data_IF_705294099411
#
_entry.id   IF_705294099411
#
_cell.length_a   1.000
_cell.length_b   1.000
_cell.length_c   1.000
_cell.angle_alpha   90.00
_cell.angle_beta   90.00
_cell.angle_gamma   90.00
#
_symmetry.space_group_name_H-M   'P 1'
#
loop_
_entity.id
_entity.type
_entity.pdbx_description
1 polymer ?
#
# COMPACT_ATOMS: atom_id res chain seq x y z
N UNK A 1 -10.53 -30.37 13.77
CA UNK A 1 -11.76 -29.37 15.22
C UNK A 1 -11.49 -28.34 14.69
N UNK A 2 -12.89 -27.46 14.16
CA UNK A 2 -13.58 -26.72 13.33
C UNK A 2 -12.73 -25.49 13.11
N UNK A 3 -12.74 -25.45 11.71
CA UNK A 3 -12.26 -24.05 10.94
C UNK A 3 -13.01 -23.40 10.47
N UNK A 4 -13.86 -22.79 11.65
CA UNK A 4 -15.46 -22.10 10.80
C UNK A 4 -15.67 -21.00 11.85
N UNK A 5 -14.82 -20.99 12.75
CA UNK A 5 -15.02 -19.68 13.81
C UNK A 5 -13.83 -18.64 13.89
N UNK A 6 -13.70 -18.15 12.50
CA UNK A 6 -12.96 -16.75 12.45
C UNK A 6 -13.68 -15.56 13.48
N UNK A 7 -12.87 -14.80 13.93
CA UNK A 7 -13.74 -13.91 14.70
C UNK A 7 -14.65 -13.17 14.33
N UNK A 8 -14.50 -12.93 12.75
CA UNK A 8 -15.03 -12.10 12.11
C UNK A 8 -16.50 -12.69 11.68
N UNK A 9 -16.53 -13.67 11.54
CA UNK A 9 -17.75 -14.80 11.92
C UNK A 9 -18.93 -14.30 12.83
N UNK A 10 -18.18 -14.39 14.12
CA UNK A 10 -18.49 -14.80 15.27
C UNK A 10 -19.25 -13.33 15.50
N UNK A 11 -18.22 -12.26 15.17
CA UNK A 11 -19.24 -10.42 15.03
C UNK A 11 -19.71 -10.72 14.17
N UNK A 12 -20.05 -10.95 13.09
CA UNK A 12 -20.91 -10.71 12.84
C UNK A 12 -22.48 -11.52 12.60
N UNK A 13 -22.19 -12.65 13.25
CA UNK A 13 -23.45 -13.86 13.97
C UNK A 13 -23.61 -12.86 15.07
N UNK A 14 -23.32 -12.49 15.88
CA UNK A 14 -23.70 -11.48 16.92
C UNK A 14 -24.04 -10.37 16.87
N UNK A 15 -23.94 -9.78 15.74
CA UNK A 15 -24.48 -8.66 15.31
C UNK A 15 -25.70 -8.77 14.52
N UNK A 16 -25.58 -9.78 14.07
CA UNK A 16 -26.71 -10.49 13.35
C UNK A 16 -28.02 -10.56 14.33
N UNK A 17 -27.61 -11.28 15.76
CA UNK A 17 -28.36 -11.44 16.42
C UNK A 17 -29.13 -10.54 17.55
N UNK A 18 -28.14 -9.60 17.71
CA UNK A 18 -28.44 -8.06 18.37
C UNK A 18 -29.73 -7.30 17.34
N UNK A 19 -29.13 -7.44 16.29
CA UNK A 19 -29.85 -6.68 15.03
C UNK A 19 -31.36 -7.49 15.30
N UNK A 20 -32.07 -8.63 15.44
CA UNK A 20 -33.09 -9.47 15.09
C UNK A 20 -33.58 -9.07 16.36
N UNK A 21 -32.76 -9.58 17.78
CA UNK A 21 -33.55 -8.91 18.61
C UNK A 21 -33.84 -7.53 19.27
N UNK A 22 -33.17 -6.79 18.66
CA UNK A 22 -33.58 -4.91 18.41
C UNK A 22 -34.84 -5.03 17.27
N UNK A 23 -34.89 -5.48 16.76
CA UNK A 23 -35.97 -5.68 15.71
C UNK A 23 -37.33 -5.99 16.19
N UNK A 24 -37.23 -6.64 17.33
CA UNK A 24 -38.70 -7.73 17.57
C UNK A 24 -38.93 -6.95 18.76
N UNK A 25 -37.92 -5.98 19.33
CA UNK A 25 -38.69 -5.35 20.94
C UNK A 25 -38.72 -4.15 19.93
N UNK A 26 -38.52 -3.21 18.71
CA UNK A 26 -38.28 -1.85 18.53
C UNK A 26 -39.93 -2.34 17.57
N UNK A 27 -40.22 -3.41 17.73
CA UNK A 27 -41.50 -3.69 16.61
C UNK A 27 -42.94 -3.68 17.32
N UNK A 28 -42.50 -4.29 18.62
CA UNK A 28 -43.24 -4.43 19.54
C UNK A 28 -43.31 -3.18 20.14
N UNK A 29 -42.94 -1.97 20.57
CA UNK A 29 -42.85 -0.86 20.98
C UNK A 29 -43.72 0.13 19.98
N UNK A 30 -43.59 0.09 18.40
CA UNK A 30 -43.95 0.51 17.72
C UNK A 30 -45.97 0.33 17.39
N UNK A 31 -46.03 -1.25 17.86
CA UNK A 31 -47.48 -1.32 17.49
C UNK A 31 -48.34 -1.03 19.42
N UNK A 32 -47.58 -1.81 20.03
CA UNK A 32 -47.86 -1.13 21.68
C UNK A 32 -48.21 0.93 21.04
N UNK A 33 -47.62 1.39 20.43
CA UNK A 33 -47.79 2.58 19.95
C UNK A 33 -49.09 2.90 19.17
N UNK A 34 -49.48 2.17 18.60
CA UNK A 34 -50.84 2.42 17.98
C UNK A 34 -50.44 2.06 16.24
N UNK A 35 -49.52 2.15 15.81
CA UNK A 35 -49.06 1.70 14.60
C UNK A 35 -49.58 0.52 13.97
N UNK A 36 -49.85 0.92 12.76
CA UNK A 36 -50.36 -0.21 11.91
C UNK A 36 -49.53 -1.33 11.83
N UNK A 37 -49.50 -2.79 12.09
CA UNK A 37 -48.89 -3.48 11.78
C UNK A 37 -47.76 -3.73 10.86
N UNK A 38 -47.88 -3.46 9.67
CA UNK A 38 -47.25 -3.36 8.58
C UNK A 38 -46.62 -2.24 8.55
N UNK A 39 -46.64 -1.31 8.87
CA UNK A 39 -46.21 0.00 9.48
C UNK A 39 -45.04 -0.47 10.21
N UNK A 40 -44.92 -0.28 11.37
CA UNK A 40 -44.45 -0.80 12.76
C UNK A 40 -43.58 -1.93 12.15
N UNK A 41 -43.95 -3.10 11.64
CA UNK A 41 -42.77 -4.32 10.99
C UNK A 41 -42.14 -3.38 10.28
N UNK A 42 -42.57 -2.86 8.95
CA UNK A 42 -41.59 -1.61 8.05
C UNK A 42 -40.17 -0.98 8.58
N UNK A 43 -41.05 -0.29 9.88
CA UNK A 43 -40.14 0.48 10.38
C UNK A 43 -38.47 -0.28 10.98
N UNK A 44 -39.26 -1.00 11.97
CA UNK A 44 -37.81 -1.76 12.83
C UNK A 44 -37.76 -2.75 11.75
N UNK A 45 -37.78 -2.85 10.90
CA UNK A 45 -36.83 -4.06 9.39
C UNK A 45 -36.09 -2.83 9.15
N UNK A 46 -36.39 -1.44 9.02
CA UNK A 46 -35.85 -0.39 8.17
C UNK A 46 -34.77 -0.09 9.21
N UNK A 47 -35.22 0.52 10.70
CA UNK A 47 -33.93 0.41 11.74
C UNK A 47 -32.86 -0.75 11.82
N UNK A 48 -33.25 -2.09 12.11
CA UNK A 48 -32.65 -3.24 12.41
C UNK A 48 -31.73 -3.38 11.19
N UNK A 49 -32.11 -3.33 9.89
CA UNK A 49 -31.52 -3.17 9.18
C UNK A 49 -30.02 -2.42 8.45
N UNK A 50 -30.78 -1.27 9.06
CA UNK A 50 -29.78 0.00 8.77
C UNK A 50 -28.23 -0.49 9.61
N UNK A 51 -28.86 -0.39 11.31
CA UNK A 51 -27.88 -1.24 12.03
C UNK A 51 -26.94 -2.25 11.58
N UNK A 52 -27.50 -2.93 11.49
CA UNK A 52 -26.44 -4.54 10.83
C UNK A 52 -25.82 -4.15 9.49
N UNK A 53 -26.36 -3.31 8.66
CA UNK A 53 -25.20 -2.61 7.75
C UNK A 53 -24.13 -1.79 7.58
N UNK A 54 -24.71 -0.62 8.82
CA UNK A 54 -23.68 0.14 9.22
C UNK A 54 -22.36 -0.40 10.24
N UNK A 55 -22.94 -1.47 10.84
CA UNK A 55 -22.19 -2.41 11.45
C UNK A 55 -21.24 -3.29 10.79
N UNK A 56 -21.17 -3.69 10.27
CA UNK A 56 -20.89 -4.55 9.03
C UNK A 56 -19.83 -3.60 8.18
N UNK A 57 -20.62 -2.35 7.87
CA UNK A 57 -19.51 -1.46 7.12
C UNK A 57 -18.09 -0.79 7.93
N UNK A 58 -18.31 -0.97 9.20
CA UNK A 58 -17.83 -0.13 10.26
C UNK A 58 -16.40 -1.32 10.42
N UNK A 59 -16.67 -2.46 10.49
CA UNK A 59 -16.11 -3.77 10.40
C UNK A 59 -14.93 -3.78 9.68
N UNK A 60 -15.14 -3.46 8.21
CA UNK A 60 -14.63 -3.75 7.07
C UNK A 60 -13.21 -2.23 6.44
N UNK A 61 -13.96 -1.38 7.12
CA UNK A 61 -13.16 0.21 6.89
C UNK A 61 -12.50 0.48 7.16
N UNK A 62 -11.08 0.82 6.36
CA UNK A 62 -9.88 1.26 7.01
C UNK A 62 -9.77 2.80 7.90
N UNK A 63 -9.95 2.60 9.34
CA UNK A 63 -9.86 3.89 9.74
C UNK A 63 -8.68 5.12 9.34
N UNK A 64 -7.58 4.30 8.74
CA UNK A 64 -6.06 5.05 8.64
C UNK A 64 -5.82 5.67 7.05
N UNK A 65 -6.74 4.97 5.93
CA UNK A 65 -6.93 5.48 4.59
C UNK A 65 -8.50 6.34 4.76
N UNK A 66 -9.45 5.91 5.09
CA UNK A 66 -10.69 6.55 5.15
C UNK A 66 -11.31 7.07 6.06
N UNK A 67 -10.24 7.81 7.12
CA UNK A 67 -11.08 8.76 8.24
C UNK A 67 -12.87 9.32 7.56
N UNK A 68 -12.47 10.38 6.99
CA UNK A 68 -13.55 10.86 7.31
C UNK A 68 -14.92 10.07 6.74
N UNK A 69 -15.41 8.86 6.03
CA UNK A 69 -16.24 8.07 5.62
C UNK A 69 -16.15 7.12 7.10
N UNK A 70 -15.16 6.63 7.74
CA UNK A 70 -15.78 6.00 9.10
C UNK A 70 -16.38 6.79 10.05
N UNK A 71 -15.67 8.13 10.44
CA UNK A 71 -16.47 9.07 11.51
C UNK A 71 -17.73 9.34 11.18
N UNK A 72 -18.48 9.02 9.42
CA UNK A 72 -19.38 9.08 9.24
C UNK A 72 -20.28 8.18 10.28
N UNK A 73 -20.08 7.17 9.81
CA UNK A 73 -20.49 6.08 9.71
C UNK A 73 -20.57 5.67 11.43
N UNK A 74 -19.78 5.90 11.71
CA UNK A 74 -19.68 5.65 13.53
C UNK A 74 -20.37 6.95 14.05
N UNK A 75 -20.86 8.08 13.70
CA UNK A 75 -21.69 9.07 13.56
C UNK A 75 -22.89 8.70 13.66
N UNK A 76 -23.27 7.97 12.24
CA UNK A 76 -24.68 8.09 12.10
C UNK A 76 -25.20 6.00 12.52
N UNK A 77 -24.36 5.60 12.86
CA UNK A 77 -24.24 4.39 13.21
C UNK A 77 -24.61 4.86 14.89
N UNK A 78 -23.95 5.50 15.37
CA UNK A 78 -24.20 5.86 16.91
C UNK A 78 -25.54 6.54 17.21
N UNK A 79 -25.83 7.26 16.38
CA UNK A 79 -27.20 8.31 16.36
C UNK A 79 -27.94 6.93 16.53
N UNK A 80 -28.53 6.05 15.58
CA UNK A 80 -29.07 5.21 15.13
C UNK A 80 -29.19 4.04 16.38
N UNK A 81 -28.19 3.71 16.94
CA UNK A 81 -28.04 2.96 17.57
C UNK A 81 -28.68 3.78 19.35
N UNK A 82 -28.54 5.09 19.61
CA UNK A 82 -29.26 5.29 20.32
C UNK A 82 -30.63 5.91 20.16
N UNK A 83 -31.14 6.20 18.92
CA UNK A 83 -32.59 6.31 18.82
C UNK A 83 -32.95 4.43 19.00
N UNK A 84 -32.54 3.81 18.51
CA UNK A 84 -32.86 2.31 18.57
C UNK A 84 -32.78 2.04 20.15
N UNK A 85 -32.04 2.17 20.94
CA UNK A 85 -31.84 2.26 22.69
C UNK A 85 -33.12 2.67 23.43
N UNK A 86 -33.18 4.20 22.78
CA UNK A 86 -34.60 4.91 23.27
C UNK A 86 -35.92 3.66 22.93
N UNK A 87 -35.88 3.15 22.01
CA UNK A 87 -37.33 2.76 21.69
C UNK A 87 -37.48 1.48 22.09
N UNK A 88 -36.36 0.73 22.82
CA UNK A 88 -36.23 0.10 23.13
C UNK A 88 -36.30 -0.25 24.98
N UNK A 89 -35.85 0.68 25.44
CA UNK A 89 -35.64 0.88 26.67
C UNK A 89 -37.27 1.76 27.09
N UNK A 90 -38.11 1.82 26.05
CA UNK A 90 -39.21 2.22 26.53
C UNK A 90 -39.99 1.07 26.69
N UNK A 91 -39.80 0.33 25.35
CA UNK A 91 -40.45 -1.15 25.57
C UNK A 91 -40.08 -2.35 26.92
N UNK A 92 -38.87 -1.96 27.38
CA UNK A 92 -38.52 -2.60 28.43
C UNK A 92 -38.60 -2.28 29.85
N UNK A 93 -38.92 -0.62 29.75
CA UNK A 93 -39.83 -0.05 30.72
C UNK A 93 -41.21 -1.06 31.02
N UNK A 94 -41.73 -1.50 30.11
CA UNK A 94 -43.22 -2.09 30.59
C UNK A 94 -43.09 -3.29 31.43
N UNK A 95 -41.80 -3.88 31.25
CA UNK A 95 -41.58 -5.24 31.86
C UNK A 95 -40.80 -5.52 32.68
N UNK A 96 -39.67 -4.33 33.37
CA UNK A 96 -38.74 -4.23 33.65
C UNK A 96 -38.71 -2.82 34.54
N UNK A 97 -37.80 -3.28 36.04
CA UNK A 97 -38.00 -1.92 36.53
C UNK A 97 -36.80 -1.57 37.05
N UNK A 98 -36.57 0.00 37.22
CA UNK A 98 -35.09 0.48 37.83
C UNK A 98 -34.49 0.65 36.70
N UNK A 99 -32.81 0.55 36.65
CA UNK A 99 -32.33 0.43 35.78
C UNK A 99 -31.92 -0.40 34.96
N UNK A 100 -32.07 -1.50 34.84
CA UNK A 100 -32.63 -2.54 33.74
C UNK A 100 -33.07 -2.38 32.50
N UNK A 101 -34.51 -1.62 32.42
CA UNK A 101 -34.99 -0.88 31.00
C UNK A 101 -33.51 -0.25 30.28
N UNK A 102 -32.84 0.46 30.91
CA UNK A 102 -32.15 1.36 30.07
C UNK A 102 -30.67 0.74 30.14
N UNK A 103 -30.32 -0.22 30.92
CA UNK A 103 -29.14 -0.83 30.27
C UNK A 103 -29.25 -1.97 29.24
N UNK A 104 -30.52 -2.67 29.27
CA UNK A 104 -30.96 -3.73 28.31
C UNK A 104 -31.02 -3.03 26.79
N UNK A 105 -31.85 -2.12 26.68
CA UNK A 105 -32.85 -0.67 25.86
C UNK A 105 -31.24 0.28 24.95
N UNK A 106 -30.12 0.77 25.95
CA UNK A 106 -28.81 1.14 25.15
C UNK A 106 -28.23 0.14 25.21
N UNK A 107 -27.65 -1.10 26.01
CA UNK A 107 -26.60 -1.44 25.84
C UNK A 107 -26.24 -2.35 24.61
N UNK A 108 -27.60 -2.98 24.17
CA UNK A 108 -27.67 -4.06 23.03
C UNK A 108 -27.26 -3.49 21.92
N UNK A 109 -27.79 -2.23 21.68
CA UNK A 109 -27.11 -1.95 20.52
C UNK A 109 -26.03 -0.83 20.48
N UNK A 110 -26.01 -0.32 21.27
CA UNK A 110 -24.36 0.54 21.67
C UNK A 110 -23.30 -0.24 21.68
N UNK A 111 -23.48 -1.46 23.02
CA UNK A 111 -22.39 -2.35 23.02
C UNK A 111 -22.13 -3.67 22.02
N UNK A 112 -23.51 -4.21 21.35
CA UNK A 112 -23.75 -5.07 21.00
C UNK A 112 -23.21 -4.77 19.21
N UNK A 113 -24.17 -3.98 18.58
CA UNK A 113 -23.66 -3.39 16.93
C UNK A 113 -22.39 -2.52 17.19
N UNK A 114 -22.75 -1.42 17.77
CA UNK A 114 -21.43 -0.67 17.68
C UNK A 114 -19.96 -1.07 18.32
N UNK A 115 -20.57 -1.24 19.28
CA UNK A 115 -19.26 -1.49 20.12
C UNK A 115 -18.49 -2.58 19.63
N UNK A 116 -18.73 -3.67 19.52
CA UNK A 116 -18.27 -4.74 18.93
C UNK A 116 -18.14 -4.79 16.88
N UNK A 117 -18.54 -4.07 16.37
CA UNK A 117 -18.27 -4.24 15.39
C UNK A 117 -16.78 -2.91 15.13
N UNK A 118 -16.71 -2.20 16.03
CA UNK A 118 -15.40 -1.19 16.24
C UNK A 118 -14.58 -2.07 16.75
N UNK A 119 -14.62 -2.83 18.10
CA UNK A 119 -13.60 -3.56 18.63
C UNK A 119 -13.29 -4.41 17.42
N UNK A 120 -13.96 -5.43 16.86
CA UNK A 120 -13.32 -5.93 15.48
C UNK A 120 -12.69 -5.85 14.25
N UNK A 121 -13.53 -4.26 14.10
CA UNK A 121 -12.53 -3.62 13.47
C UNK A 121 -11.09 -3.52 13.99
N UNK A 122 -10.62 -2.92 15.40
CA UNK A 122 -9.35 -2.84 15.73
C UNK A 122 -9.03 -3.91 16.01
N UNK A 123 -9.35 -5.12 16.07
CA UNK A 123 -8.54 -6.25 16.38
C UNK A 123 -8.02 -6.75 15.04
N UNK A 124 -8.93 -7.30 14.19
CA UNK A 124 -8.94 -7.41 12.38
C UNK A 124 -7.31 -6.96 11.99
N UNK A 125 -7.48 -5.78 12.33
CA UNK A 125 -6.46 -4.40 12.06
C UNK A 125 -4.76 -4.76 13.35
N UNK A 126 -4.92 -4.81 14.13
CA UNK A 126 -4.29 -5.67 15.18
C UNK A 126 -3.75 -6.31 14.74
N UNK A 127 -4.00 -7.74 14.30
CA UNK A 127 -3.72 -8.63 13.44
C UNK A 127 -3.07 -8.80 12.50
N UNK A 128 -3.62 -8.07 11.35
CA UNK A 128 -3.02 -7.84 9.95
C UNK A 128 -1.82 -6.73 10.37
N UNK A 129 -1.47 -5.96 11.02
CA UNK A 129 -0.32 -5.39 11.45
C UNK A 129 1.07 -6.12 12.00
N UNK A 130 0.24 -7.69 13.12
CA UNK A 130 1.22 -8.31 13.60
C UNK A 130 1.52 -9.38 12.36
N UNK A 131 0.50 -9.96 11.94
CA UNK A 131 1.35 -10.95 10.73
C UNK A 131 1.93 -10.11 9.32
N UNK A 132 1.83 -8.75 8.88
CA UNK A 132 2.49 -7.57 8.27
C UNK A 132 4.28 -7.65 8.98
N UNK A 133 4.05 -7.86 10.34
CA UNK A 133 5.69 -7.60 10.49
C UNK A 133 6.24 -8.74 10.77
N UNK A 134 5.96 -10.30 10.80
CA UNK A 134 6.08 -11.36 10.83
C UNK A 134 6.62 -11.78 9.37
N UNK A 135 5.97 -11.47 8.38
CA UNK A 135 6.27 -11.34 6.87
C UNK A 135 7.30 -10.50 6.61
N UNK A 136 7.48 -9.62 7.22
CA UNK A 136 8.33 -8.61 6.63
C UNK A 136 9.84 -8.97 7.29
N UNK A 137 9.98 -9.49 8.33
CA UNK A 137 10.90 -10.10 9.26
C UNK A 137 11.25 -11.53 8.27
N UNK A 138 10.28 -12.46 7.97
CA UNK A 138 11.00 -13.40 7.06
C UNK A 138 10.86 -13.52 5.76
N UNK A 139 10.91 -12.75 5.31
CA UNK A 139 11.08 -11.70 3.75
C UNK A 139 12.57 -11.17 3.89
N UNK A 140 12.98 -10.44 4.82
CA UNK A 140 13.96 -9.88 5.15
C UNK A 140 15.15 -11.06 5.51
N UNK A 141 14.67 -12.02 6.58
CA UNK A 141 15.40 -12.87 6.35
C UNK A 141 16.22 -14.05 5.16
N UNK A 142 15.04 -14.55 4.54
CA UNK A 142 15.45 -15.20 3.01
C UNK A 142 15.95 -14.27 2.41
N UNK A 143 15.90 -12.44 2.25
CA UNK A 143 16.58 -12.05 1.31
C UNK A 143 18.20 -11.46 1.25
N UNK A 144 18.05 -11.75 2.95
CA UNK A 144 19.21 -11.61 3.52
C UNK A 144 20.28 -12.51 3.35
N UNK A 145 19.47 -13.99 3.37
CA UNK A 145 20.22 -15.54 3.58
C UNK A 145 20.23 -15.54 1.73
N UNK A 146 19.60 -15.59 0.58
CA UNK A 146 20.00 -15.73 -0.54
C UNK A 146 20.63 -14.32 -0.96
N UNK A 147 21.40 -13.07 -0.56
CA UNK A 147 22.19 -12.54 -0.63
C UNK A 147 23.57 -12.73 -0.47
N UNK A 148 23.64 -13.60 0.85
CA UNK A 148 24.64 -14.25 1.51
C UNK A 148 24.97 -15.25 0.62
N UNK A 149 24.16 -15.91 0.31
CA UNK A 149 24.43 -17.38 -0.43
C UNK A 149 24.96 -16.86 -2.48
N UNK A 150 24.35 -16.16 -2.34
CA UNK A 150 24.69 -15.60 -3.83
C UNK A 150 26.41 -14.67 -3.27
N UNK A 151 26.45 -14.01 -2.65
CA UNK A 151 27.83 -13.38 -2.22
C UNK A 151 28.90 -14.39 -2.04
N UNK A 152 28.40 -15.31 -1.44
CA UNK A 152 29.53 -16.63 -1.34
C UNK A 152 29.54 -17.14 -2.29
N UNK A 153 29.26 -17.54 -3.51
CA UNK A 153 28.87 -17.90 -4.91
C UNK A 153 29.77 -17.25 -5.81
N UNK A 154 29.58 -15.81 -5.61
CA UNK A 154 30.68 -14.49 -6.19
C UNK A 154 31.93 -13.97 -6.50
N UNK A 155 32.35 -14.98 -7.58
CA UNK A 155 33.89 -14.81 -7.47
C UNK A 155 34.30 -13.20 -7.08
N UNK A 156 34.99 -12.87 -6.43
CA UNK A 156 35.78 -11.62 -6.55
C UNK A 156 36.60 -10.85 -7.46
N UNK A 157 37.01 -11.94 -8.39
CA UNK A 157 38.29 -11.87 -9.24
C UNK A 157 37.15 -11.28 -10.67
N UNK A 158 35.88 -11.41 -11.08
CA UNK A 158 35.26 -11.22 -12.25
C UNK A 158 34.64 -10.38 -11.79
N UNK A 159 34.60 -9.07 -10.71
CA UNK A 159 34.62 -7.97 -9.88
C UNK A 159 35.32 -7.06 -10.28
N UNK A 160 36.55 -7.38 -9.99
CA UNK A 160 38.01 -6.55 -10.31
C UNK A 160 37.78 -6.35 -11.94
N UNK A 161 37.95 -8.05 -12.46
CA UNK A 161 38.23 -7.65 -13.77
C UNK A 161 37.04 -6.64 -15.06
N UNK A 162 35.83 -6.54 -13.80
CA UNK A 162 34.97 -5.59 -14.70
C UNK A 162 34.93 -3.82 -14.38
N UNK A 163 35.74 -4.19 -13.21
CA UNK A 163 36.31 -2.60 -12.76
C UNK A 163 36.82 -2.19 -13.30
N UNK A 164 37.88 -2.66 -13.65
CA UNK A 164 39.39 -2.76 -14.34
C UNK A 164 38.95 -1.94 -16.08
N UNK A 165 37.94 -3.09 -16.28
CA UNK A 165 37.80 -2.51 -17.83
C UNK A 165 37.05 -1.57 -17.90
N UNK A 166 36.00 -1.20 -16.96
CA UNK A 166 35.19 0.53 -16.56
C UNK A 166 36.03 1.75 -16.42
N UNK A 167 36.76 1.12 -15.59
CA UNK A 167 37.74 2.59 -15.45
C UNK A 167 38.81 2.73 -16.81
N UNK A 168 39.31 1.54 -17.38
CA UNK A 168 40.16 1.72 -18.94
C UNK A 168 39.00 2.09 -19.54
N UNK A 169 37.94 2.39 -19.57
CA UNK A 169 37.07 2.39 -20.62
C UNK A 169 36.45 4.33 -20.27
N UNK A 170 36.15 4.46 -18.98
CA UNK A 170 35.99 5.87 -18.63
C UNK A 170 37.30 6.76 -18.63
N UNK A 171 38.55 6.30 -17.98
CA UNK A 171 40.51 7.05 -18.72
C UNK A 171 40.52 6.89 -20.26
N UNK A 172 40.03 5.84 -20.98
CA UNK A 172 40.26 6.06 -22.39
C UNK A 172 39.35 7.17 -22.91
N UNK A 173 38.04 7.37 -22.75
CA UNK A 173 37.33 8.66 -23.34
C UNK A 173 37.72 10.19 -22.33
N UNK A 174 38.01 9.78 -21.10
CA UNK A 174 38.25 10.82 -20.24
C UNK A 174 40.19 11.60 -21.37
N UNK A 175 40.79 10.89 -21.80
CA UNK A 175 41.93 10.95 -22.35
C UNK A 175 41.43 11.50 -24.22
N UNK A 176 40.35 10.89 -24.71
CA UNK A 176 40.20 11.24 -25.96
C UNK A 176 39.50 12.60 -26.23
N UNK A 177 38.63 13.02 -25.00
CA UNK A 177 38.15 13.84 -25.00
C UNK A 177 38.67 14.82 -24.83
N UNK A 178 40.07 15.42 -24.00
CA UNK A 178 40.88 16.31 -23.61
C UNK A 178 41.71 16.31 -24.56
N UNK A 179 41.77 15.30 -25.36
CA UNK A 179 42.75 15.12 -27.02
C UNK A 179 42.07 16.02 -27.89
N UNK A 180 40.83 15.39 -27.83
CA UNK A 180 40.04 16.20 -28.78
C UNK A 180 40.00 17.71 -28.66
N UNK A 181 39.47 18.09 -27.48
CA UNK A 181 40.00 19.30 -26.99
C UNK A 181 40.92 20.58 -27.01
N UNK A 182 42.13 19.81 -26.93
CA UNK A 182 43.28 19.97 -27.50
C UNK A 182 43.83 20.32 -29.09
N UNK A 183 43.34 19.14 -29.48
CA UNK A 183 43.69 19.71 -31.18
C UNK A 183 42.54 20.73 -31.83
N UNK A 184 41.05 20.58 -31.05
CA UNK A 184 40.07 21.64 -32.05
C UNK A 184 40.74 23.18 -31.15
N UNK A 185 41.72 22.97 -30.31
CA UNK A 185 41.95 24.12 -29.60
C UNK A 185 43.33 24.80 -30.82
N UNK A 186 44.10 24.19 -31.36
CA UNK A 186 45.56 24.20 -32.03
C UNK A 186 44.92 23.91 -33.46
N UNK A 187 43.92 24.05 -33.95
CA UNK A 187 43.10 23.93 -35.34
C UNK A 187 43.91 22.86 -36.53
N UNK A 188 44.32 22.00 -35.93
CA UNK A 188 44.84 20.53 -36.72
C UNK A 188 43.55 19.75 -37.30
N UNK A 189 43.76 19.34 -38.87
CA UNK A 189 42.49 17.73 -38.59
C UNK A 189 43.37 16.61 -37.53
N UNK A 190 42.23 15.89 -37.33
CA UNK A 190 42.50 14.62 -36.33
C UNK A 190 43.38 13.67 -37.03
N UNK A 191 44.13 13.57 -36.50
CA UNK A 191 45.10 12.42 -37.44
C UNK A 191 44.16 11.18 -37.81
N UNK A 192 44.16 10.41 -38.84
CA UNK A 192 43.74 9.48 -39.45
C UNK A 192 43.73 8.55 -38.41
N UNK A 193 42.90 7.29 -38.11
CA UNK A 193 43.45 6.66 -36.72
C UNK A 193 44.25 5.37 -37.51
N UNK A 194 45.54 5.56 -37.54
CA UNK A 194 46.37 4.55 -37.41
C UNK A 194 46.63 3.47 -36.37
N UNK A 195 45.87 2.07 -36.18
CA UNK A 195 45.83 0.98 -35.04
C UNK A 195 46.87 1.18 -34.68
N UNK A 196 47.11 1.47 -33.37
CA UNK A 196 48.08 1.66 -32.38
C UNK A 196 48.38 0.15 -32.09
N UNK A 197 49.25 -0.84 -32.80
CA UNK A 197 49.66 -1.69 -31.64
C UNK A 197 50.11 -1.55 -30.78
N UNK A 198 49.65 -2.00 -29.66
CA UNK A 198 49.84 -2.15 -27.75
C UNK A 198 51.40 -2.45 -27.82
N UNK A 199 52.56 -1.71 -28.11
CA UNK A 199 53.51 -1.83 -27.26
C UNK A 199 53.69 -1.33 -26.03
N UNK A 200 54.07 -2.75 -25.19
CA UNK A 200 53.37 -2.88 -23.74
C UNK A 200 54.98 -2.16 -23.41
N UNK A 201 54.45 -0.24 -23.43
CA UNK A 201 56.20 -0.09 -22.63
C UNK A 201 55.70 -0.15 -20.70
N UNK A 202 57.14 -0.94 -20.30
CA UNK A 202 56.86 -1.12 -19.29
C UNK A 202 57.41 0.04 -18.56
N UNK A 203 56.62 1.02 -18.05
CA UNK A 203 56.77 2.24 -17.41
C UNK A 203 57.43 1.85 -15.74
N UNK A 204 58.57 2.71 -15.74
CA UNK A 204 59.60 2.16 -14.33
C UNK A 204 58.38 2.91 -13.15
N UNK A 205 59.03 2.40 -12.00
CA UNK A 205 58.55 2.43 -10.60
C UNK A 205 58.69 3.88 -9.79
N UNK A 206 57.93 4.79 -10.01
CA UNK A 206 57.42 5.99 -9.15
C UNK A 206 57.57 5.64 -7.97
N UNK A 207 58.70 6.42 -7.34
CA UNK A 207 58.75 6.50 -5.63
C UNK A 207 57.26 6.57 -4.82
N UNK A 208 56.62 5.67 -3.71
CA UNK A 208 55.97 6.21 -2.97
C UNK A 208 56.42 7.20 -2.05
N UNK A 209 55.55 8.59 -2.18
CA UNK A 209 55.61 9.75 -1.10
C UNK A 209 54.58 9.95 -0.55
N UNK A 210 54.01 10.00 0.69
CA UNK A 210 52.52 9.55 1.20
C UNK A 210 51.42 10.48 0.85
N UNK A 211 50.61 10.82 0.32
CA UNK A 211 49.60 11.86 0.10
C UNK A 211 48.76 11.96 1.58
N UNK A 212 48.96 13.85 1.87
CA UNK A 212 48.27 13.44 3.01
C UNK A 212 46.63 13.72 3.32
N UNK A 213 46.46 13.27 4.36
CA UNK A 213 44.94 12.77 4.71
C UNK A 213 44.48 14.59 4.73
N UNK A 214 43.61 14.36 3.49
CA UNK A 214 42.60 15.33 3.34
C UNK A 214 41.42 14.90 2.75
N UNK A 215 39.92 14.81 3.02
CA UNK A 215 38.77 14.36 3.39
C UNK A 215 37.98 12.83 3.66
N UNK A 216 37.25 12.59 3.77
CA UNK A 216 35.59 13.13 4.17
C UNK A 216 34.74 13.07 5.28
N UNK A 217 34.60 13.31 5.81
CA UNK A 217 32.78 13.13 6.47
C UNK A 217 31.99 11.77 5.63
N UNK A 218 31.58 11.04 6.79
CA UNK A 218 30.76 9.97 6.76
C UNK A 218 29.23 10.21 5.81
N UNK A 219 28.97 11.09 4.87
CA UNK A 219 27.87 11.49 4.26
C UNK A 219 26.52 9.97 4.40
N UNK A 220 26.33 10.34 5.52
CA UNK A 220 24.58 9.08 5.93
C UNK A 220 23.58 9.94 5.04
N UNK A 221 22.83 9.71 4.29
CA UNK A 221 22.14 10.19 3.61
C UNK A 221 21.00 10.24 4.66
N UNK A 222 20.15 11.72 4.70
CA UNK A 222 19.22 11.64 5.97
C UNK A 222 17.66 11.20 5.23
N UNK A 223 16.93 10.92 6.11
CA UNK A 223 15.25 10.19 5.94
C UNK A 223 14.90 10.80 4.74
N UNK A 224 15.03 12.09 4.26
CA UNK A 224 14.68 13.61 3.86
C UNK A 224 14.95 12.98 2.16
N UNK A 225 16.65 12.65 2.20
CA UNK A 225 17.64 12.29 0.95
C UNK A 225 16.84 10.95 0.22
N UNK A 226 16.38 9.81 1.36
CA UNK A 226 16.08 8.65 1.17
C UNK A 226 14.49 9.01 0.56
N UNK A 227 13.53 9.46 1.05
CA UNK A 227 12.31 10.39 0.08
C UNK A 227 12.08 10.78 -0.86
N UNK A 228 13.52 11.46 -1.18
CA UNK A 228 13.56 12.24 -2.59
C UNK A 228 14.04 11.14 -3.71
N UNK A 229 14.79 10.29 -3.03
CA UNK A 229 15.30 9.49 -4.08
C UNK A 229 14.41 8.31 -4.45
N UNK A 230 13.55 7.93 -3.29
CA UNK A 230 12.07 7.27 -3.67
C UNK A 230 11.19 7.68 -4.64
N UNK A 231 11.09 9.01 -4.48
CA UNK A 231 9.95 9.71 -4.92
C UNK A 231 10.53 9.66 -6.75
N UNK A 232 11.99 9.97 -6.86
CA UNK A 232 12.27 10.41 -8.37
C UNK A 232 11.97 8.92 -8.97
N UNK A 233 12.44 8.02 -8.31
CA UNK A 233 12.58 6.59 -8.55
C UNK A 233 11.24 5.98 -9.00
N UNK A 234 9.91 6.39 -8.08
CA UNK A 234 9.06 6.40 -8.57
C UNK A 234 8.59 6.87 -10.08
N UNK A 235 8.99 8.03 -9.91
CA UNK A 235 8.52 9.00 -11.20
C UNK A 235 9.39 8.44 -12.06
N UNK A 236 10.55 8.07 -12.47
CA UNK A 236 11.20 7.55 -13.79
C UNK A 236 10.21 5.86 -14.01
N UNK A 237 10.03 5.23 -13.24
CA UNK A 237 9.06 3.89 -13.57
C UNK A 237 7.98 4.21 -14.37
N UNK A 238 7.10 5.48 -13.83
CA UNK A 238 5.84 5.90 -14.20
C UNK A 238 6.04 6.21 -15.40
N UNK A 239 6.95 7.24 -16.04
CA UNK A 239 7.61 7.76 -16.92
C UNK A 239 7.75 6.28 -17.99
N UNK A 240 8.75 5.73 -18.07
CA UNK A 240 8.58 4.17 -18.79
C UNK A 240 7.47 3.65 -18.72
N UNK A 241 6.63 2.82 -18.01
CA UNK A 241 5.26 2.71 -18.05
C UNK A 241 4.14 3.88 -18.83
N UNK A 242 4.58 4.95 -18.71
CA UNK A 242 3.42 5.82 -20.27
C UNK A 242 4.22 5.49 -21.44
N UNK A 243 5.90 5.55 -21.57
CA UNK A 243 6.08 5.53 -22.79
C UNK A 243 5.81 3.94 -23.24
N UNK A 244 6.29 2.80 -22.66
CA UNK A 244 5.72 1.53 -23.06
C UNK A 244 4.16 1.75 -23.34
N UNK A 245 3.55 1.93 -22.78
CA UNK A 245 1.93 2.39 -23.27
C UNK A 245 1.80 3.24 -24.64
N UNK A 246 2.36 4.02 -24.82
CA UNK A 246 2.27 4.99 -26.05
C UNK A 246 2.73 3.90 -27.34
N UNK A 247 3.98 3.21 -26.98
CA UNK A 247 4.20 2.63 -27.92
C UNK A 247 3.62 1.37 -28.67
N UNK A 248 2.26 0.81 -27.71
CA UNK A 248 1.66 -0.19 -27.80
C UNK A 248 1.81 -1.57 -27.89
N UNK A 249 0.73 -2.46 -27.52
CA UNK A 249 1.03 -3.75 -27.97
C UNK A 249 1.73 -4.50 -26.71
N UNK A 250 1.53 -3.89 -25.92
CA UNK A 250 2.26 -4.71 -24.40
C UNK A 250 0.97 -5.03 -23.40
N UNK A 251 0.81 -6.67 -23.41
CA UNK A 251 -0.13 -6.92 -21.86
C UNK A 251 0.59 -6.20 -20.33
N UNK A 252 -0.25 -6.28 -19.68
CA UNK A 252 -0.07 -5.86 -18.34
C UNK A 252 0.74 -6.44 -17.21
N UNK A 253 0.98 -8.18 -17.91
CA UNK A 253 2.02 -8.91 -17.23
C UNK A 253 3.62 -8.11 -18.61
N UNK A 254 3.49 -8.32 -19.61
CA UNK A 254 4.86 -7.81 -20.28
C UNK A 254 5.29 -6.50 -19.79
N UNK A 255 4.18 -5.40 -19.65
CA UNK A 255 4.51 -3.81 -18.91
C UNK A 255 5.09 -4.55 -17.79
N UNK A 256 4.83 -5.02 -16.56
CA UNK A 256 5.38 -5.48 -15.42
C UNK A 256 6.72 -6.22 -15.60
N UNK A 257 6.64 -6.77 -16.37
CA UNK A 257 8.09 -7.84 -16.29
C UNK A 257 9.21 -6.69 -17.29
N UNK A 258 8.54 -5.92 -18.03
CA UNK A 258 10.05 -4.69 -18.48
C UNK A 258 10.30 -3.49 -17.51
N UNK A 259 9.26 -3.32 -16.88
CA UNK A 259 9.69 -2.31 -15.62
C UNK A 259 10.02 -2.95 -14.39
N UNK A 260 10.19 -3.88 -14.10
CA UNK A 260 10.56 -4.99 -13.07
C UNK A 260 9.33 -4.83 -12.05
N UNK A 261 8.43 -4.70 -12.19
CA UNK A 261 7.59 -4.29 -11.03
C UNK A 261 6.22 -4.79 -11.02
N UNK A 262 5.52 -5.26 -10.12
CA UNK A 262 4.21 -6.29 -9.90
C UNK A 262 2.84 -5.98 -10.66
N UNK A 263 2.47 -6.76 -11.41
CA UNK A 263 0.99 -6.23 -12.14
C UNK A 263 0.25 -5.10 -11.53
N UNK A 264 -0.02 -5.24 -10.19
CA UNK A 264 -0.62 -4.14 -9.07
C UNK A 264 -0.47 -2.87 -9.25
N UNK A 265 1.10 -3.21 -9.48
CA UNK A 265 1.67 -1.39 -9.73
C UNK A 265 1.71 -1.05 -11.01
N UNK A 266 1.49 -1.62 -11.69
CA UNK A 266 1.06 -1.31 -13.01
C UNK A 266 -0.34 -0.40 -13.28
N UNK A 267 -1.24 -1.75 -13.09
CA UNK A 267 -2.71 -1.27 -12.52
C UNK A 267 -2.93 -0.08 -11.81
N UNK A 268 -2.07 0.27 -10.70
CA UNK A 268 -2.29 1.62 -9.71
C UNK A 268 -1.90 2.88 -10.95
N UNK A 269 -0.71 2.48 -11.67
CA UNK A 269 -0.12 3.79 -12.79
C UNK A 269 -0.90 3.71 -13.57
N UNK A 270 -1.71 3.10 -13.99
CA UNK A 270 -2.74 3.39 -15.29
C UNK A 270 -4.19 4.09 -14.36
N UNK A 271 -4.62 3.33 -13.12
CA UNK A 271 -5.24 4.19 -12.46
C UNK A 271 -4.90 5.23 -12.59
N UNK A 272 -4.00 6.07 -12.28
CA UNK A 272 -3.16 7.52 -11.86
C UNK A 272 -3.25 8.22 -12.88
N UNK A 273 -3.30 6.96 -14.06
CA UNK A 273 -2.74 8.05 -15.38
C UNK A 273 -4.36 8.52 -16.05
N UNK A 274 -5.35 7.58 -15.95
CA UNK A 274 -6.77 7.65 -16.20
C UNK A 274 -7.24 9.10 -15.36
N UNK A 275 -6.92 9.50 -13.83
CA UNK A 275 -7.40 10.29 -13.34
C UNK A 275 -6.82 11.66 -13.92
N UNK A 276 -5.77 11.22 -14.47
CA UNK A 276 -4.90 12.51 -15.13
C UNK A 276 -5.52 12.66 -15.95
N UNK A 277 -6.73 12.17 -16.63
CA UNK A 277 -7.28 11.97 -18.28
C UNK A 277 -7.20 11.16 -19.56
N UNK A 278 -6.00 10.67 -18.78
CA UNK A 278 -5.36 9.54 -20.33
C UNK A 278 -6.64 8.52 -20.12
N UNK A 279 -6.78 8.52 -21.61
CA UNK A 279 -7.51 7.24 -21.72
C UNK A 279 -6.78 5.47 -21.93
N UNK A 280 -6.62 5.10 -21.25
CA UNK A 280 -5.59 3.57 -20.86
C UNK A 280 -6.32 2.71 -21.25
N UNK A 281 -6.67 1.99 -22.06
CA UNK A 281 -6.79 0.64 -22.69
C UNK A 281 -5.80 -0.63 -22.61
N UNK A 282 -5.80 -1.53 -21.56
CA UNK A 282 -5.00 -2.74 -21.66
C UNK A 282 -5.84 -3.64 -21.87
N UNK A 283 -5.46 -4.51 -23.29
CA UNK A 283 -5.94 -5.31 -23.93
C UNK A 283 -7.49 -5.29 -24.53
N UNK A 284 -7.09 -4.56 -25.28
CA UNK A 284 -8.13 -4.63 -26.91
C UNK A 284 -9.80 -3.99 -26.90
N UNK A 285 -9.26 -2.93 -27.39
CA UNK A 285 -10.28 -1.31 -28.45
C UNK A 285 -11.16 -0.69 -26.92
N UNK A 286 -10.93 0.24 -26.75
CA UNK A 286 -11.66 1.44 -28.36
C UNK A 286 -10.22 2.48 -28.18
N UNK A 287 -9.85 2.76 -29.26
CA UNK A 287 -9.38 4.11 -29.94
C UNK A 287 -10.37 5.13 -29.55
N UNK A 288 -9.50 6.94 -29.42
CA UNK A 288 -9.87 7.91 -29.93
C UNK A 288 -10.39 8.84 -28.64
N UNK A 289 -9.56 9.92 -28.05
CA UNK A 289 -9.05 10.83 -29.12
C UNK A 289 -7.96 11.56 -28.38
#
# INVERSE_FOLDING_TARGET
MNKFLNIEHATHTLTILFGVTSLANVNAFLRDAGHDPLAAGALSLALGAALIVISIALTKIDWQTERPTFYMLAIVGSLLALISGALQSAEYATHLHGLWPYLLGYGVPVVGEIGLSLATALFTKAQSRSELRAVHHKMSSTVTAALDNALADFDTSQIRKRIDRSLNSIAGRAVEGVTGELLAFYGAPPPKAEPVEAELVEAPPVPLEPAESGLTSHNVPTPDDLAAARSAKKSARKGQVWQLIQAGHLSLNQLADQVNVTEKTIDRYISEFRQAGHNITVNGVVKLA
#
